data_IF_801794963319
#
_entry.id   IF_801794963319
#
_cell.length_a   1.000
_cell.length_b   1.000
_cell.length_c   1.000
_cell.angle_alpha   90.00
_cell.angle_beta   90.00
_cell.angle_gamma   90.00
#
_symmetry.space_group_name_H-M   'P 1'
#
loop_
_entity.id
_entity.type
_entity.pdbx_description
1 polymer ?
#
# COMPACT_ATOMS: atom_id res chain seq x y z
N UNK A 1 -34.84 -13.07 26.86
CA UNK A 1 -34.41 -13.45 25.38
C UNK A 1 -33.09 -12.45 25.15
N UNK A 2 -31.96 -12.91 25.60
CA UNK A 2 -30.93 -12.39 25.10
C UNK A 2 -29.73 -13.13 24.13
N UNK A 3 -30.34 -14.83 23.56
CA UNK A 3 -29.62 -15.57 22.93
C UNK A 3 -29.87 -14.78 21.06
N UNK A 4 -30.43 -13.99 20.70
CA UNK A 4 -30.45 -13.57 19.41
C UNK A 4 -29.35 -12.59 19.13
N UNK A 5 -28.63 -11.76 20.13
CA UNK A 5 -27.49 -10.94 19.74
C UNK A 5 -26.14 -11.55 19.90
N UNK A 6 -26.04 -12.41 19.99
CA UNK A 6 -24.81 -12.95 20.21
C UNK A 6 -24.28 -14.02 18.55
N UNK A 7 -26.09 -14.57 18.00
CA UNK A 7 -25.20 -15.08 16.51
C UNK A 7 -24.49 -14.25 15.99
N UNK A 8 -23.64 -14.57 14.89
CA UNK A 8 -23.23 -13.63 14.03
C UNK A 8 -23.99 -13.41 12.89
N UNK A 9 -24.33 -12.70 12.19
CA UNK A 9 -25.14 -12.15 11.14
C UNK A 9 -25.68 -12.86 9.89
N UNK A 10 -24.36 -13.55 9.63
CA UNK A 10 -24.68 -14.52 8.65
C UNK A 10 -24.97 -15.92 8.73
N UNK A 11 -25.36 -16.23 10.38
CA UNK A 11 -26.23 -17.51 10.74
C UNK A 11 -27.37 -17.03 10.71
N UNK A 12 -28.35 -15.65 10.56
CA UNK A 12 -29.34 -15.73 10.65
C UNK A 12 -30.17 -15.48 9.40
N UNK A 13 -31.54 -15.64 9.56
CA UNK A 13 -32.56 -16.08 8.49
C UNK A 13 -32.37 -14.78 7.51
N UNK A 14 -32.01 -13.62 8.61
CA UNK A 14 -31.85 -12.05 7.48
C UNK A 14 -30.76 -12.22 6.30
N UNK A 15 -29.89 -12.85 6.89
CA UNK A 15 -28.50 -12.67 5.82
C UNK A 15 -28.89 -13.18 4.60
N UNK A 16 -29.95 -13.88 4.12
CA UNK A 16 -30.07 -14.22 2.84
C UNK A 16 -30.81 -13.19 2.11
N UNK A 17 -31.86 -12.46 2.95
CA UNK A 17 -32.51 -10.91 2.33
C UNK A 17 -31.61 -9.98 2.19
N UNK A 18 -30.31 -9.80 2.97
CA UNK A 18 -29.14 -9.01 2.90
C UNK A 18 -29.06 -8.82 1.37
N UNK A 19 -28.46 -7.26 0.77
CA UNK A 19 -28.19 -7.12 -0.73
C UNK A 19 -26.50 -7.17 -0.42
N UNK A 20 -25.85 -7.53 -1.23
CA UNK A 20 -24.50 -8.26 -1.94
C UNK A 20 -23.18 -7.04 -1.07
N UNK A 21 -23.98 -5.77 -1.25
CA UNK A 21 -23.44 -4.38 -0.40
C UNK A 21 -23.67 -4.58 0.98
N UNK A 22 -24.75 -4.33 1.12
CA UNK A 22 -24.83 -5.06 2.71
C UNK A 22 -24.01 -5.48 3.57
N UNK A 23 -23.71 -7.28 2.99
CA UNK A 23 -22.95 -8.00 3.11
C UNK A 23 -21.32 -7.36 3.36
N UNK A 24 -20.83 -6.91 2.44
CA UNK A 24 -19.87 -5.86 2.56
C UNK A 24 -19.37 -4.84 3.35
N UNK A 25 -20.71 -4.29 3.87
CA UNK A 25 -20.24 -3.30 4.84
C UNK A 25 -20.46 -3.75 6.38
N UNK A 26 -20.90 -5.09 6.83
CA UNK A 26 -20.93 -5.95 7.74
C UNK A 26 -19.25 -6.72 7.44
N UNK A 27 -18.66 -7.08 6.48
CA UNK A 27 -17.28 -7.08 6.46
C UNK A 27 -16.72 -6.61 7.22
N UNK A 28 -16.86 -4.90 6.31
CA UNK A 28 -15.40 -4.10 6.65
C UNK A 28 -15.81 -3.38 7.85
N UNK A 29 -16.84 -3.86 8.48
CA UNK A 29 -17.05 -2.54 9.54
C UNK A 29 -16.27 -3.17 10.57
N UNK A 30 -15.45 -3.96 10.76
CA UNK A 30 -14.46 -4.72 12.74
C UNK A 30 -13.45 -3.53 11.74
N UNK A 31 -12.63 -3.36 10.32
CA UNK A 31 -12.00 -2.91 9.82
C UNK A 31 -11.87 -1.49 10.45
N UNK A 32 -13.04 -0.93 9.80
CA UNK A 32 -13.41 0.52 9.69
C UNK A 32 -13.26 0.85 11.23
N UNK A 33 -13.70 -0.06 12.03
CA UNK A 33 -13.99 0.72 14.00
C UNK A 33 -12.65 0.42 14.49
N UNK A 34 -11.78 -0.68 13.90
CA UNK A 34 -10.37 -0.71 14.64
C UNK A 34 -9.76 0.59 13.44
N UNK A 35 -9.29 0.70 12.61
CA UNK A 35 -8.71 1.91 11.74
C UNK A 35 -9.02 3.28 12.89
N UNK A 36 -10.47 3.55 13.52
CA UNK A 36 -10.86 5.20 13.55
C UNK A 36 -10.63 4.72 15.55
N UNK A 37 -10.40 3.37 16.11
CA UNK A 37 -9.86 3.24 17.77
C UNK A 37 -8.72 3.45 17.62
N UNK A 38 -7.67 3.23 16.41
CA UNK A 38 -6.33 3.22 15.98
C UNK A 38 -6.05 5.13 16.24
N UNK A 39 -6.76 5.79 15.11
CA UNK A 39 -6.82 7.16 15.31
C UNK A 39 -7.03 8.18 15.76
N UNK A 40 -7.94 7.55 16.65
CA UNK A 40 -8.74 8.33 18.22
C UNK A 40 -8.08 7.90 19.17
N UNK A 41 -6.93 6.82 19.59
CA UNK A 41 -6.36 6.93 20.76
C UNK A 41 -5.30 7.71 20.96
N UNK A 42 -5.66 8.37 22.28
CA UNK A 42 -5.12 9.93 22.94
C UNK A 42 -3.00 9.08 23.04
N UNK A 43 -3.29 8.28 23.62
CA UNK A 43 -1.85 7.68 24.10
C UNK A 43 -0.90 7.73 22.83
N UNK A 44 -1.25 7.24 21.70
CA UNK A 44 -0.49 7.17 20.83
C UNK A 44 0.17 8.76 20.19
N UNK A 45 0.19 9.67 20.70
CA UNK A 45 0.49 10.40 20.26
C UNK A 45 1.83 11.01 20.38
N UNK A 46 2.82 10.34 20.95
CA UNK A 46 4.91 10.42 20.71
C UNK A 46 4.75 9.90 19.39
N UNK A 47 3.98 9.30 18.62
CA UNK A 47 4.01 8.48 17.33
C UNK A 47 4.18 9.41 15.95
N UNK A 48 5.06 9.95 15.25
CA UNK A 48 5.51 11.09 14.20
C UNK A 48 3.53 10.27 13.40
N UNK A 49 2.87 11.49 13.25
CA UNK A 49 1.86 11.15 12.25
C UNK A 49 1.91 10.74 10.96
N UNK A 50 2.54 10.59 10.10
CA UNK A 50 3.70 9.94 9.10
C UNK A 50 3.26 8.87 9.32
N UNK A 51 3.77 7.75 10.22
CA UNK A 51 3.76 6.65 10.40
C UNK A 51 2.38 5.78 10.59
N UNK A 52 1.67 6.30 11.36
CA UNK A 52 0.00 6.57 11.09
C UNK A 52 -0.33 6.10 9.91
N UNK A 53 0.01 7.25 8.97
CA UNK A 53 -0.25 7.52 7.94
C UNK A 53 0.54 6.06 7.05
N UNK A 54 1.81 6.43 7.07
CA UNK A 54 2.50 4.93 6.87
C UNK A 54 1.67 3.32 6.79
N UNK A 55 1.61 3.07 8.18
CA UNK A 55 0.63 1.88 8.43
C UNK A 55 -0.61 1.97 7.85
N UNK A 56 -1.61 3.26 7.87
CA UNK A 56 -3.13 2.59 6.76
C UNK A 56 -2.86 2.63 5.68
N UNK A 57 -1.54 2.96 4.88
CA UNK A 57 -1.51 2.47 3.92
C UNK A 57 -0.74 1.42 3.09
N UNK A 58 -0.02 0.82 4.38
CA UNK A 58 0.10 -0.57 3.61
C UNK A 58 -0.96 -1.61 4.26
N UNK A 59 -1.74 -1.32 5.24
CA UNK A 59 -2.96 -1.91 5.70
C UNK A 59 -3.62 -2.02 4.34
N UNK A 60 -4.12 -0.94 4.14
CA UNK A 60 -5.18 -0.73 2.57
C UNK A 60 -4.54 -1.54 1.55
N UNK A 61 -3.09 -1.28 1.40
CA UNK A 61 -2.44 -1.83 0.48
C UNK A 61 -2.60 -3.52 0.36
N UNK A 62 -2.24 -4.26 1.35
CA UNK A 62 -2.96 -5.08 2.12
C UNK A 62 -4.23 -6.33 1.43
N UNK A 63 -5.22 -5.33 1.99
CA UNK A 63 -6.28 -5.35 1.85
C UNK A 63 -6.58 -5.57 0.31
N UNK A 64 -5.66 -4.70 -0.35
CA UNK A 64 -6.27 -4.81 -2.05
C UNK A 64 -5.41 -5.78 -3.04
N UNK A 65 -4.64 -5.93 -2.53
CA UNK A 65 -3.67 -7.29 -3.02
C UNK A 65 -4.26 -8.23 -3.50
N UNK A 66 -5.24 -8.84 -2.96
CA UNK A 66 -6.22 -9.78 -3.56
C UNK A 66 -6.51 -9.30 -5.05
N UNK A 67 -6.63 -8.14 -5.55
CA UNK A 67 -7.02 -7.64 -6.28
C UNK A 67 -5.98 -6.96 -7.62
N UNK A 68 -4.91 -6.45 -6.55
CA UNK A 68 -4.09 -6.02 -7.12
C UNK A 68 -2.98 -6.92 -8.05
N UNK A 69 -2.49 -8.25 -7.40
CA UNK A 69 -1.73 -9.36 -7.86
C UNK A 69 -2.19 -9.65 -9.01
N UNK A 70 -4.16 -10.10 -9.09
CA UNK A 70 -4.16 -10.67 -10.67
C UNK A 70 -4.11 -9.74 -11.43
N UNK A 71 -4.21 -8.85 -11.66
CA UNK A 71 -4.09 -7.07 -12.52
C UNK A 71 -2.90 -7.14 -12.99
N UNK A 72 -1.69 -7.33 -11.90
CA UNK A 72 -0.30 -7.08 -12.38
C UNK A 72 -0.06 -8.12 -13.33
N UNK A 73 -0.35 -9.34 -13.23
CA UNK A 73 0.23 -10.86 -13.50
C UNK A 73 -0.39 -10.05 -15.12
N UNK A 74 -1.74 -9.67 -15.04
CA UNK A 74 -1.98 -9.71 -16.57
C UNK A 74 -1.72 -8.41 -16.86
N UNK A 75 -1.37 -7.77 -16.42
CA UNK A 75 -0.38 -6.41 -17.34
C UNK A 75 1.00 -7.36 -17.60
N UNK A 76 1.60 -7.86 -16.53
CA UNK A 76 2.92 -8.42 -17.34
C UNK A 76 2.85 -9.61 -18.51
N UNK A 77 1.46 -10.60 -18.78
CA UNK A 77 1.50 -11.14 -19.69
C UNK A 77 1.21 -10.60 -20.84
N UNK A 78 0.46 -9.20 -20.62
CA UNK A 78 0.25 -9.17 -21.70
C UNK A 78 1.45 -7.66 -22.37
N UNK A 79 2.49 -7.36 -21.60
CA UNK A 79 3.47 -6.69 -21.96
C UNK A 79 4.38 -7.96 -22.42
N UNK A 80 4.32 -9.11 -21.93
CA UNK A 80 5.21 -10.01 -22.60
C UNK A 80 4.70 -10.70 -24.11
N UNK A 81 3.11 -10.54 -23.95
CA UNK A 81 2.97 -11.02 -25.55
C UNK A 81 2.87 -9.79 -26.78
N UNK A 82 2.74 -8.67 -25.78
CA UNK A 82 3.11 -7.77 -27.14
C UNK A 82 4.58 -7.54 -27.16
N UNK A 83 5.73 -7.46 -26.73
CA UNK A 83 7.01 -7.68 -27.12
C UNK A 83 7.41 -8.62 -28.18
N UNK A 84 6.58 -9.92 -27.51
CA UNK A 84 6.46 -11.08 -28.47
C UNK A 84 6.13 -10.88 -30.34
N UNK A 85 5.10 -9.74 -29.94
CA UNK A 85 4.27 -9.95 -31.39
C UNK A 85 4.60 -9.22 -32.37
N UNK A 86 5.33 -7.43 -31.49
CA UNK A 86 5.83 -6.76 -32.42
C UNK A 86 7.27 -7.69 -32.91
N UNK A 87 7.91 -8.32 -32.26
CA UNK A 87 9.34 -8.92 -32.79
C UNK A 87 9.34 -9.95 -33.38
N UNK A 88 8.55 -10.64 -33.77
CA UNK A 88 8.04 -11.99 -34.53
C UNK A 88 7.04 -11.86 -35.46
N UNK A 89 5.61 -10.98 -35.26
CA UNK A 89 5.04 -10.97 -36.44
C UNK A 89 4.83 -8.91 -36.64
N UNK A 90 4.26 -9.17 -37.80
CA UNK A 90 4.04 -7.78 -38.31
C UNK A 90 2.87 -6.76 -38.09
N UNK A 91 2.71 -7.67 -37.09
CA UNK A 91 1.38 -6.76 -36.00
C UNK A 91 1.64 -5.56 -35.10
N UNK A 92 1.76 -4.34 -35.40
CA UNK A 92 1.50 -3.16 -34.99
C UNK A 92 0.71 -2.90 -34.39
N UNK A 93 0.78 -2.54 -32.27
CA UNK A 93 -0.22 -2.57 -31.55
C UNK A 93 -0.86 -1.36 -32.12
N UNK A 94 -1.90 -0.74 -31.94
CA UNK A 94 -2.09 0.90 -31.86
C UNK A 94 -1.43 1.51 -30.95
N UNK A 95 -1.13 2.75 -31.13
CA UNK A 95 -0.89 4.04 -29.99
C UNK A 95 -1.82 3.96 -28.64
N UNK A 96 -2.89 3.76 -28.59
CA UNK A 96 -3.64 3.70 -27.09
C UNK A 96 -3.42 1.91 -26.30
N UNK A 97 -3.36 0.82 -27.27
CA UNK A 97 -3.10 -0.04 -26.57
C UNK A 97 -1.23 -0.60 -26.12
N UNK A 98 -0.58 0.23 -26.99
CA UNK A 98 0.70 0.31 -26.82
C UNK A 98 1.52 0.54 -24.99
N UNK A 99 1.46 0.02 -24.37
CA UNK A 99 2.08 -0.43 -22.96
C UNK A 99 3.67 -0.08 -22.76
N UNK A 100 4.45 -0.69 -23.69
CA UNK A 100 5.80 -0.94 -23.44
C UNK A 100 6.45 0.57 -23.87
N UNK A 101 5.99 1.05 -25.01
CA UNK A 101 5.98 2.21 -25.63
C UNK A 101 5.46 3.23 -24.62
N UNK A 102 4.55 3.43 -24.40
CA UNK A 102 3.90 4.12 -22.73
C UNK A 102 4.55 4.11 -21.77
N UNK A 103 5.10 2.84 -21.48
CA UNK A 103 6.57 2.59 -20.64
C UNK A 103 7.76 3.20 -20.39
N UNK A 104 8.22 2.99 -21.74
CA UNK A 104 9.37 3.68 -22.49
C UNK A 104 9.06 5.13 -22.36
N UNK A 105 8.20 5.39 -22.73
CA UNK A 105 7.94 7.42 -22.99
C UNK A 105 7.91 8.26 -21.17
N UNK A 106 7.32 7.36 -20.36
CA UNK A 106 7.42 7.35 -19.02
C UNK A 106 8.54 7.34 -18.12
N UNK A 107 9.38 5.89 -18.75
CA UNK A 107 10.53 6.30 -17.99
C UNK A 107 11.71 7.10 -18.57
N UNK A 108 11.69 7.67 -19.89
CA UNK A 108 12.05 8.68 -20.82
C UNK A 108 11.57 9.75 -20.29
N UNK A 109 10.74 9.98 -19.46
CA UNK A 109 9.91 11.31 -19.08
C UNK A 109 11.13 12.23 -17.82
N UNK A 110 11.82 12.52 -18.56
CA UNK A 110 13.07 13.40 -17.50
C UNK A 110 11.84 14.12 -16.88
N UNK A 111 12.37 14.47 -15.82
CA UNK A 111 11.49 15.58 -14.95
C UNK A 111 11.91 16.75 -15.77
N UNK A 112 11.56 17.40 -15.95
CA UNK A 112 11.79 18.60 -17.12
C UNK A 112 11.95 20.07 -16.60
N UNK A 113 11.84 19.86 -15.28
CA UNK A 113 12.29 21.05 -14.14
C UNK A 113 13.28 20.78 -13.23
N UNK A 114 14.52 20.82 -13.57
CA UNK A 114 15.89 20.80 -13.31
C UNK A 114 15.84 21.35 -11.63
N UNK A 115 14.78 22.54 -11.10
CA UNK A 115 15.03 22.71 -10.31
C UNK A 115 14.25 21.61 -9.02
N UNK A 116 12.88 21.23 -9.46
CA UNK A 116 12.35 19.85 -8.94
C UNK A 116 13.29 18.97 -8.68
N UNK A 117 13.97 18.28 -9.61
CA UNK A 117 15.02 17.46 -9.41
C UNK A 117 16.29 17.35 -8.25
N UNK A 118 16.75 18.95 -8.14
CA UNK A 118 17.76 19.51 -7.41
C UNK A 118 16.76 19.73 -5.71
N UNK A 119 14.99 19.93 -6.10
CA UNK A 119 14.38 19.95 -4.33
C UNK A 119 14.38 18.47 -4.05
N UNK A 120 14.01 17.56 -4.73
CA UNK A 120 13.48 16.01 -4.66
C UNK A 120 14.65 15.56 -3.84
N UNK A 121 16.46 16.03 -4.66
CA UNK A 121 17.92 15.37 -4.23
C UNK A 121 17.87 15.70 -2.83
N UNK A 122 17.40 17.38 -2.72
CA UNK A 122 17.64 17.76 -1.47
C UNK A 122 16.83 16.89 0.26
N UNK A 123 15.28 16.83 -0.43
CA UNK A 123 14.37 16.30 0.54
C UNK A 123 15.30 14.73 0.61
N UNK A 124 15.81 13.65 -0.22
CA UNK A 124 15.90 12.41 -0.11
C UNK A 124 17.24 12.72 0.96
N UNK A 125 18.60 13.31 0.56
CA UNK A 125 19.93 13.57 1.50
C UNK A 125 19.07 14.10 3.36
N UNK A 126 18.60 14.72 3.39
CA UNK A 126 17.60 15.04 4.35
C UNK A 126 16.87 13.68 5.28
N UNK A 127 16.46 12.74 4.60
CA UNK A 127 15.92 11.96 4.66
C UNK A 127 16.93 10.41 5.38
N UNK A 128 18.00 10.78 3.97
CA UNK A 128 19.18 9.55 4.71
C UNK A 128 19.82 10.02 5.84
N UNK A 129 20.34 11.42 6.34
CA UNK A 129 20.61 11.82 7.98
C UNK A 129 19.91 11.48 9.19
N UNK A 130 18.44 11.73 8.81
CA UNK A 130 17.46 11.26 9.74
C UNK A 130 17.35 9.75 9.57
N UNK A 131 17.71 8.67 8.86
CA UNK A 131 17.23 7.64 8.86
C UNK A 131 19.17 6.90 9.55
N UNK A 132 20.17 7.64 8.82
CA UNK A 132 21.27 7.13 9.98
C UNK A 132 21.29 7.38 11.38
N UNK A 133 20.94 8.69 11.53
CA UNK A 133 20.04 9.40 13.37
C UNK A 133 19.77 7.97 14.00
N UNK A 134 18.53 7.70 13.26
CA UNK A 134 17.88 6.93 13.77
C UNK A 134 18.73 5.55 14.31
N UNK A 135 19.02 4.89 12.93
CA UNK A 135 20.20 3.65 13.28
C UNK A 135 21.20 3.21 14.49
N UNK A 136 21.91 4.86 14.51
CA UNK A 136 22.94 5.00 15.54
C UNK A 136 22.48 5.38 16.88
N UNK A 137 21.05 5.53 16.92
CA UNK A 137 20.52 5.64 18.39
C UNK A 137 19.87 4.33 18.77
N UNK A 138 19.73 3.24 17.40
CA UNK A 138 19.30 2.46 18.30
C UNK A 138 20.80 0.95 18.40
N UNK A 139 21.75 1.32 17.67
CA UNK A 139 23.04 0.85 17.84
C UNK A 139 23.36 1.19 19.43
N UNK A 140 23.21 2.56 19.89
CA UNK A 140 23.87 3.00 21.19
C UNK A 140 22.81 2.14 22.34
N UNK A 141 21.49 2.14 21.97
CA UNK A 141 20.77 1.59 22.81
C UNK A 141 21.02 0.15 23.25
N UNK A 142 21.32 -0.12 22.25
CA UNK A 142 21.67 -2.18 22.53
C UNK A 142 23.04 -2.30 22.87
N UNK A 143 23.96 -1.20 22.38
CA UNK A 143 25.50 -1.10 22.66
C UNK A 143 25.09 -0.86 24.77
N UNK A 144 24.19 0.15 24.78
CA UNK A 144 24.08 0.38 26.90
C UNK A 144 23.64 -1.03 26.98
N UNK A 145 22.18 -1.44 26.44
CA UNK A 145 21.49 -2.74 27.22
C UNK A 145 22.85 -3.87 27.35
N UNK A 146 23.50 -3.98 26.64
CA UNK A 146 24.39 -4.85 26.28
C UNK A 146 25.57 -5.04 28.27
N UNK A 147 25.80 -3.36 27.94
CA UNK A 147 26.36 -3.36 29.39
C UNK A 147 25.87 -3.27 30.31
N UNK A 148 24.69 -3.27 30.75
CA UNK A 148 23.56 -3.28 31.64
C UNK A 148 23.04 -4.53 32.23
N UNK A 149 23.11 -5.47 31.36
CA UNK A 149 22.94 -6.72 31.43
C UNK A 149 24.21 -7.84 31.70
N UNK A 150 25.22 -7.33 31.85
CA UNK A 150 26.41 -7.74 32.45
C UNK A 150 26.01 -7.80 34.01
#
# INVERSE_FOLDING_TARGET
MQKTWRMPLHKRKIWKKTSMLGRLVYYMQPLVDHLQDFWLQPWLVPFPTMLKVVYTCVLVFVILLPILFPLFVVLVYYGIFQYVSEQHSWFHFGENWDLLGSLVYLWNFEVTNNKYKIYVNMCFDRYRVIITAISATVDYTRMALNFLCE
#
